data_IF_744836982800
#
_entry.id   IF_744836982800
#
_cell.length_a   1.000
_cell.length_b   1.000
_cell.length_c   1.000
_cell.angle_alpha   90.00
_cell.angle_beta   90.00
_cell.angle_gamma   90.00
#
_symmetry.space_group_name_H-M   'P 1'
#
loop_
_entity.id
_entity.type
_entity.pdbx_description
1 polymer ?
#
# COMPACT_ATOMS: atom_id res chain seq x y z
N UNK A 1 17.02 -16.13 -11.08
CA UNK A 1 17.55 -15.02 -11.92
C UNK A 1 17.52 -13.81 -11.06
N UNK A 2 19.25 -13.60 -10.65
CA UNK A 2 19.54 -12.85 -9.38
C UNK A 2 20.02 -11.41 -9.84
N UNK A 3 20.12 -10.15 -9.10
CA UNK A 3 21.36 -9.32 -9.15
C UNK A 3 20.76 -8.28 -10.50
N UNK A 4 19.69 -7.21 -10.34
CA UNK A 4 20.02 -6.33 -10.91
C UNK A 4 19.62 -4.89 -10.14
N UNK A 5 19.26 -5.63 -9.51
CA UNK A 5 18.59 -4.19 -8.31
C UNK A 5 19.41 -3.60 -7.23
N UNK A 6 20.65 -3.72 -7.35
CA UNK A 6 21.56 -3.51 -6.23
C UNK A 6 22.65 -2.59 -6.71
N UNK A 7 22.51 -1.97 -7.94
CA UNK A 7 23.22 -0.72 -7.86
C UNK A 7 22.27 0.73 -8.43
N UNK A 8 22.26 1.92 -8.21
CA UNK A 8 21.75 3.10 -8.21
C UNK A 8 22.18 3.75 -9.81
N UNK A 9 23.37 3.96 -9.88
CA UNK A 9 23.94 4.72 -10.97
C UNK A 9 25.33 3.73 -11.48
N UNK A 10 25.42 3.84 -12.45
CA UNK A 10 26.52 3.51 -12.96
C UNK A 10 27.16 3.98 -14.11
N UNK A 11 28.04 5.21 -13.92
CA UNK A 11 28.74 6.08 -14.51
C UNK A 11 30.32 5.46 -15.08
N UNK A 12 30.34 5.58 -16.50
CA UNK A 12 31.69 5.22 -17.14
C UNK A 12 32.32 6.63 -17.29
N UNK A 13 33.37 6.64 -16.88
CA UNK A 13 34.78 7.66 -17.14
C UNK A 13 35.47 7.26 -17.46
N UNK A 14 36.33 7.78 -18.65
CA UNK A 14 37.44 6.89 -19.72
C UNK A 14 38.20 8.57 -19.11
N UNK A 15 39.38 8.03 -18.88
CA UNK A 15 40.11 9.04 -18.90
C UNK A 15 41.56 8.25 -19.23
N UNK A 16 41.98 9.17 -20.40
CA UNK A 16 43.60 8.94 -21.29
C UNK A 16 44.21 9.68 -20.20
N UNK A 17 45.25 8.59 -19.36
CA UNK A 17 46.37 8.68 -18.56
C UNK A 17 47.47 9.17 -19.52
N UNK A 18 48.16 10.37 -20.18
CA UNK A 18 49.06 10.98 -20.54
C UNK A 18 50.65 10.30 -19.67
N UNK A 19 50.96 9.67 -20.15
CA UNK A 19 52.27 8.72 -19.57
C UNK A 19 53.29 9.68 -19.79
N UNK A 20 54.02 10.61 -18.73
CA UNK A 20 54.56 11.16 -18.78
C UNK A 20 56.21 10.71 -19.15
N UNK A 21 56.84 9.83 -19.71
CA UNK A 21 58.30 9.22 -20.03
C UNK A 21 58.43 9.13 -20.97
N UNK A 22 59.48 10.09 -22.10
CA UNK A 22 59.87 10.00 -23.06
C UNK A 22 60.56 8.77 -23.23
N UNK A 23 60.72 7.44 -23.97
CA UNK A 23 61.29 6.51 -24.82
C UNK A 23 60.99 5.02 -24.11
N UNK A 24 59.60 4.48 -24.80
CA UNK A 24 59.30 3.18 -24.53
C UNK A 24 58.11 3.28 -25.83
N UNK A 25 58.58 2.35 -26.07
CA UNK A 25 57.33 1.78 -27.41
C UNK A 25 55.52 1.76 -26.80
N UNK A 26 54.84 2.50 -27.37
CA UNK A 26 53.44 2.98 -26.97
C UNK A 26 52.53 2.10 -27.10
N UNK A 27 52.23 1.37 -26.06
CA UNK A 27 51.12 0.59 -25.33
C UNK A 27 50.20 1.89 -24.86
N UNK A 28 49.21 2.64 -25.49
CA UNK A 28 48.06 3.84 -25.42
C UNK A 28 47.28 2.34 -23.61
N UNK A 29 47.75 3.22 -22.81
CA UNK A 29 46.72 2.16 -21.24
C UNK A 29 46.03 2.98 -21.01
N UNK A 30 44.58 2.30 -21.43
CA UNK A 30 43.15 3.07 -21.00
C UNK A 30 42.74 2.49 -19.77
N UNK A 31 42.62 3.43 -19.01
CA UNK A 31 42.30 3.50 -17.53
C UNK A 31 40.40 3.73 -17.65
N UNK A 32 39.68 2.95 -17.00
CA UNK A 32 38.19 1.99 -16.65
C UNK A 32 37.97 2.35 -15.39
N UNK A 33 37.47 3.51 -14.74
CA UNK A 33 37.07 4.14 -13.76
C UNK A 33 35.69 3.91 -13.83
N UNK A 34 34.99 2.83 -12.80
CA UNK A 34 33.77 2.77 -12.79
C UNK A 34 33.45 3.34 -11.20
N UNK A 35 32.19 4.54 -10.92
CA UNK A 35 31.91 5.04 -9.87
C UNK A 35 30.94 3.79 -9.56
N UNK A 36 30.11 2.83 -8.68
CA UNK A 36 29.26 2.28 -8.42
C UNK A 36 28.66 3.15 -7.03
N UNK A 37 27.46 3.32 -7.11
CA UNK A 37 27.20 4.06 -5.43
C UNK A 37 25.94 2.90 -5.37
N UNK A 38 25.63 1.70 -4.33
CA UNK A 38 25.13 0.83 -3.84
C UNK A 38 23.79 1.54 -3.47
N UNK A 39 22.84 0.92 -3.80
CA UNK A 39 21.73 1.33 -3.51
C UNK A 39 21.50 0.89 -2.00
N UNK A 40 20.45 1.83 -0.78
CA UNK A 40 20.30 1.38 0.37
C UNK A 40 19.45 0.20 0.45
N UNK A 41 20.03 -0.55 1.27
CA UNK A 41 19.53 -2.19 1.25
C UNK A 41 18.73 -2.00 2.77
N UNK A 42 18.17 -2.59 3.49
CA UNK A 42 17.19 -3.12 4.31
C UNK A 42 17.61 -4.93 4.72
N UNK A 43 17.68 -4.97 5.37
CA UNK A 43 18.21 -6.85 5.93
C UNK A 43 17.21 -6.89 6.93
N UNK A 44 16.18 -7.85 6.53
CA UNK A 44 15.18 -8.27 7.12
C UNK A 44 14.96 -9.66 7.67
N UNK A 45 14.91 -10.13 8.89
CA UNK A 45 15.27 -11.55 9.04
C UNK A 45 13.71 -12.09 9.18
N UNK A 46 13.20 -11.19 9.53
CA UNK A 46 11.07 -11.63 9.49
C UNK A 46 10.11 -10.65 8.75
N UNK A 47 9.36 -10.70 8.05
CA UNK A 47 8.58 -10.23 7.01
C UNK A 47 7.32 -10.16 8.13
N UNK A 48 6.69 -9.58 8.93
CA UNK A 48 5.39 -9.13 9.37
C UNK A 48 4.47 -8.52 8.23
N UNK A 49 3.18 -8.84 8.48
CA UNK A 49 2.05 -8.17 7.61
C UNK A 49 1.09 -8.24 8.94
N UNK A 50 0.41 -6.76 9.06
CA UNK A 50 -0.35 -6.53 10.07
C UNK A 50 -1.93 -6.32 9.46
N UNK A 51 -2.88 -6.01 9.73
CA UNK A 51 -4.02 -5.71 9.12
C UNK A 51 -4.82 -6.04 8.24
N UNK A 52 -3.76 -7.17 7.54
CA UNK A 52 -5.03 -8.03 6.38
C UNK A 52 -5.85 -8.87 7.45
N UNK A 53 -7.26 -8.50 7.08
CA UNK A 53 -8.14 -8.74 7.74
C UNK A 53 -9.12 -10.04 6.76
N UNK A 54 -8.51 -9.52 5.64
CA UNK A 54 -9.68 -10.72 4.00
C UNK A 54 -8.69 -11.33 3.87
N UNK A 55 -7.42 -11.17 3.58
CA UNK A 55 -6.27 -11.73 2.68
C UNK A 55 -5.75 -12.59 3.92
N UNK A 56 -5.39 -14.04 3.66
CA UNK A 56 -4.49 -14.62 5.08
C UNK A 56 -3.01 -14.42 3.95
N UNK A 57 -2.01 -13.77 5.61
CA UNK A 57 -0.88 -13.92 5.30
C UNK A 57 0.07 -14.13 4.58
N UNK A 58 -0.21 -15.49 4.95
CA UNK A 58 0.71 -16.88 4.32
C UNK A 58 0.30 -16.55 2.37
N UNK A 59 -1.06 -15.95 1.94
CA UNK A 59 -1.76 -15.80 0.97
C UNK A 59 -0.62 -14.70 0.35
N UNK A 60 -0.60 -13.50 0.79
CA UNK A 60 0.08 -12.10 0.47
C UNK A 60 1.51 -12.79 0.28
N UNK A 61 2.11 -12.90 1.61
CA UNK A 61 3.63 -13.72 1.27
C UNK A 61 3.85 -14.33 0.18
N UNK A 62 3.09 -15.04 -0.07
CA UNK A 62 3.57 -15.94 -1.64
C UNK A 62 3.03 -15.24 -2.74
N UNK A 63 2.30 -14.89 -2.54
CA UNK A 63 1.82 -14.07 -3.79
C UNK A 63 3.00 -12.84 -4.27
N UNK A 64 3.60 -12.18 -3.40
CA UNK A 64 4.20 -10.76 -3.34
C UNK A 64 5.94 -11.42 -3.19
N UNK A 65 6.38 -12.38 -3.27
CA UNK A 65 7.66 -13.49 -3.09
C UNK A 65 8.02 -12.36 -2.06
N UNK A 66 7.77 -11.99 -1.08
CA UNK A 66 7.87 -11.42 0.66
C UNK A 66 8.84 -12.87 1.08
N UNK A 67 10.21 -12.43 1.23
CA UNK A 67 11.09 -13.34 1.53
C UNK A 67 12.17 -12.73 2.00
N UNK A 68 12.80 -13.41 3.71
CA UNK A 68 13.90 -12.77 4.28
C UNK A 68 15.15 -12.59 4.11
N UNK A 69 15.76 -11.61 4.27
CA UNK A 69 17.19 -11.22 3.52
C UNK A 69 17.07 -9.74 2.99
N UNK A 70 18.20 -9.59 2.77
CA UNK A 70 18.84 -8.37 2.07
C UNK A 70 17.77 -7.65 0.88
N UNK A 71 16.89 -6.40 1.20
CA UNK A 71 16.04 -6.25 0.40
C UNK A 71 16.30 -5.05 0.48
N UNK A 72 16.38 -3.97 -1.20
CA UNK A 72 16.93 -2.90 -2.05
C UNK A 72 15.70 -2.04 -1.98
N UNK A 73 15.95 -1.21 -1.06
CA UNK A 73 14.42 -0.15 -0.45
C UNK A 73 13.52 0.21 -1.32
N UNK A 74 14.07 0.35 -3.02
CA UNK A 74 13.36 0.63 -3.49
C UNK A 74 12.14 -0.60 -4.19
N UNK A 75 12.90 -1.76 -4.13
CA UNK A 75 12.12 -3.19 -3.98
C UNK A 75 10.91 -3.04 -2.95
N UNK A 76 11.39 -2.87 -1.67
CA UNK A 76 10.27 -3.07 -0.87
C UNK A 76 9.06 -2.15 -1.14
N UNK A 77 9.27 -0.75 -1.57
CA UNK A 77 8.83 0.64 -2.20
C UNK A 77 7.87 -0.06 -2.76
N UNK A 78 8.12 -0.83 -3.75
CA UNK A 78 7.63 -1.53 -4.80
C UNK A 78 6.88 -2.25 -4.66
N UNK A 79 6.92 -4.05 -3.31
CA UNK A 79 6.06 -4.10 -2.74
C UNK A 79 5.02 -3.40 -2.54
N UNK A 80 5.06 -3.12 -1.58
CA UNK A 80 3.82 -1.86 -0.55
C UNK A 80 3.31 -1.43 -1.80
N UNK A 81 3.51 -0.96 -3.07
CA UNK A 81 2.74 -0.77 -3.97
C UNK A 81 1.89 -1.33 -4.59
N UNK A 82 2.09 -2.72 -4.82
CA UNK A 82 1.88 -3.97 -5.16
C UNK A 82 0.74 -4.38 -4.49
N UNK A 83 0.68 -4.66 -3.39
CA UNK A 83 0.03 -4.86 -2.33
C UNK A 83 -1.03 -3.94 -2.54
N UNK A 84 -1.08 -2.45 -2.49
CA UNK A 84 -1.90 -1.12 -2.36
C UNK A 84 -2.40 -1.79 -3.58
N UNK A 85 -2.34 -1.47 -4.82
CA UNK A 85 -2.82 -1.56 -5.99
C UNK A 85 -3.53 -3.02 -6.41
N UNK A 86 -3.17 -4.52 -5.40
CA UNK A 86 -4.09 -5.65 -4.96
C UNK A 86 -5.13 -5.64 -4.73
N UNK A 87 -5.26 -4.85 -3.55
CA UNK A 87 -6.68 -4.42 -2.54
C UNK A 87 -7.70 -3.16 -3.60
N UNK A 88 -6.89 -2.84 -3.82
CA UNK A 88 -7.44 -1.64 -4.84
C UNK A 88 -8.57 -2.07 -5.74
N UNK A 89 -7.54 -3.55 -6.38
CA UNK A 89 -8.34 -4.26 -8.06
C UNK A 89 -9.07 -5.34 -7.43
N UNK A 90 -9.54 -5.49 -6.08
CA UNK A 90 -10.38 -6.02 -5.27
C UNK A 90 -11.46 -5.60 -4.63
N UNK A 91 -11.57 -3.76 -5.21
CA UNK A 91 -12.16 -3.58 -4.84
C UNK A 91 -12.24 -2.90 -3.34
N UNK A 92 -11.19 -2.77 -2.27
CA UNK A 92 -10.91 -1.62 -1.17
C UNK A 92 -10.30 -0.44 -1.66
N UNK A 93 -10.88 -0.01 -2.19
CA UNK A 93 -11.01 1.83 -2.77
C UNK A 93 -9.98 2.20 -2.09
N UNK A 94 -10.14 2.04 -0.46
CA UNK A 94 -9.69 2.93 0.62
C UNK A 94 -8.47 2.12 1.90
N UNK A 95 -8.01 1.12 0.79
CA UNK A 95 -6.81 0.19 1.14
C UNK A 95 -5.92 1.18 1.13
N UNK A 96 -5.38 1.14 2.14
CA UNK A 96 -3.30 2.03 2.48
C UNK A 96 -2.74 0.69 2.90
N UNK A 97 -1.32 0.72 2.43
CA UNK A 97 -0.05 -0.22 2.77
C UNK A 97 0.85 1.28 3.14
N UNK A 98 1.33 0.39 4.40
CA UNK A 98 2.61 1.12 4.89
C UNK A 98 3.81 0.11 4.95
N UNK A 99 4.75 0.52 5.35
CA UNK A 99 5.78 -0.47 5.68
C UNK A 99 7.00 0.56 6.94
N UNK A 100 7.52 -0.36 7.32
CA UNK A 100 8.27 0.31 8.95
C UNK A 100 9.53 -0.62 9.05
N UNK A 101 10.73 -0.60 9.04
CA UNK A 101 11.55 -0.90 9.49
C UNK A 101 11.70 -0.66 10.92
N UNK A 102 11.78 -2.11 11.86
CA UNK A 102 12.48 -1.55 13.17
C UNK A 102 13.95 -1.93 13.43
N UNK A 103 14.75 -0.82 13.37
CA UNK A 103 15.90 -1.02 13.62
C UNK A 103 16.81 -1.19 15.03
N UNK A 104 15.99 -0.81 15.45
CA UNK A 104 16.19 -0.99 16.81
C UNK A 104 15.11 -0.28 18.03
N UNK A 105 15.11 -1.30 19.19
CA UNK A 105 13.76 -0.46 20.05
C UNK A 105 14.73 -0.84 21.66
N UNK A 106 15.07 0.76 22.12
CA UNK A 106 15.59 0.98 23.16
C UNK A 106 14.64 0.79 24.37
N UNK A 107 14.96 -0.97 25.39
CA UNK A 107 14.20 -0.83 26.03
C UNK A 107 14.87 -0.50 27.67
N UNK A 108 14.21 -0.11 28.18
CA UNK A 108 13.95 1.05 29.29
C UNK A 108 13.90 0.05 30.30
N UNK A 109 15.26 -0.60 31.00
CA UNK A 109 14.73 -1.62 32.23
C UNK A 109 14.94 -0.42 33.39
N UNK A 110 13.74 -0.62 34.00
CA UNK A 110 13.26 0.21 35.08
C UNK A 110 14.13 -0.34 36.65
N UNK A 111 14.67 -1.74 36.59
CA UNK A 111 15.22 -2.20 37.92
C UNK A 111 16.75 -1.68 37.41
N UNK A 112 17.33 -1.51 36.86
CA UNK A 112 18.93 -1.12 36.37
C UNK A 112 18.58 0.40 36.49
N UNK A 113 17.74 1.28 35.44
CA UNK A 113 17.71 2.41 35.45
C UNK A 113 18.63 2.86 33.88
N UNK A 114 18.73 1.72 33.43
CA UNK A 114 19.76 1.37 32.26
C UNK A 114 19.19 1.78 30.51
N UNK A 115 19.12 1.82 29.87
CA UNK A 115 18.60 1.89 28.62
C UNK A 115 19.32 0.59 27.90
N UNK A 116 18.88 -0.56 27.61
CA UNK A 116 19.44 -1.68 26.94
C UNK A 116 19.52 -1.33 25.39
N UNK A 117 20.01 -1.26 24.73
CA UNK A 117 19.68 -1.48 23.32
C UNK A 117 19.09 -3.16 22.86
N UNK A 118 17.95 -3.61 22.99
CA UNK A 118 17.46 -4.56 22.67
C UNK A 118 17.11 -4.52 21.02
N UNK A 119 18.32 -5.26 20.60
CA UNK A 119 18.21 -5.36 18.98
C UNK A 119 16.94 -6.84 18.97
N UNK A 120 15.39 -6.19 18.61
CA UNK A 120 14.44 -6.94 17.85
C UNK A 120 15.22 -6.86 16.66
N UNK A 121 14.80 -8.32 16.57
CA UNK A 121 15.09 -8.90 15.24
C UNK A 121 14.78 -8.12 14.29
N UNK A 122 15.46 -8.00 13.00
CA UNK A 122 15.33 -7.25 11.58
C UNK A 122 13.97 -7.20 11.15
N UNK A 123 13.04 -6.52 11.63
CA UNK A 123 11.74 -7.28 11.36
C UNK A 123 11.11 -6.15 10.21
N UNK A 124 10.62 -6.00 9.19
CA UNK A 124 10.08 -5.15 7.92
C UNK A 124 8.54 -5.89 8.21
N UNK A 125 8.17 -4.90 8.81
CA UNK A 125 6.52 -4.75 9.31
C UNK A 125 6.02 -3.95 7.96
N UNK A 126 4.87 -4.97 6.78
CA UNK A 126 3.91 -4.15 6.23
C UNK A 126 2.47 -4.31 7.18
N UNK A 127 2.17 -2.79 7.05
CA UNK A 127 0.81 -2.87 7.72
C UNK A 127 -0.54 -2.24 6.90
N UNK A 128 -1.47 -3.37 6.46
CA UNK A 128 -2.58 -3.11 5.93
C UNK A 128 -3.50 -2.09 6.18
N UNK A 129 -4.41 -1.53 6.25
CA UNK A 129 -5.08 -0.62 6.68
C UNK A 129 -6.43 -1.01 4.90
N UNK A 130 -7.32 -1.71 5.90
CA UNK A 130 -7.95 -1.94 4.40
C UNK A 130 -8.90 -1.09 4.34
N UNK A 131 -9.27 0.00 4.75
CA UNK A 131 -10.20 0.76 5.13
C UNK A 131 -11.78 0.83 5.51
N UNK A 132 -11.97 1.60 5.58
CA UNK A 132 -13.87 1.61 6.05
C UNK A 132 -14.68 2.42 5.35
N UNK A 133 -15.99 2.32 5.20
CA UNK A 133 -16.62 3.11 4.77
C UNK A 133 -17.81 3.03 5.73
N UNK A 134 -17.63 4.79 6.36
CA UNK A 134 -18.26 5.38 7.97
C UNK A 134 -19.97 5.32 7.26
N UNK A 135 -20.24 5.81 5.80
CA UNK A 135 -21.29 6.57 6.08
C UNK A 135 -21.74 6.76 4.31
N UNK A 136 -23.12 6.58 3.98
CA UNK A 136 -23.25 6.56 2.65
C UNK A 136 -24.54 7.48 2.85
N UNK A 137 -24.65 9.19 2.03
CA UNK A 137 -25.72 10.25 2.11
C UNK A 137 -26.15 10.26 0.92
N UNK A 138 -27.60 10.24 0.76
CA UNK A 138 -28.12 10.48 -0.39
C UNK A 138 -28.72 11.70 -0.37
N UNK A 139 -28.67 12.32 -1.13
CA UNK A 139 -29.02 13.81 -1.65
C UNK A 139 -29.77 14.11 -2.73
N UNK A 140 -30.66 15.07 -2.76
CA UNK A 140 -31.81 15.35 -3.62
C UNK A 140 -32.37 14.13 -3.99
N UNK A 141 -32.90 13.21 -3.04
CA UNK A 141 -34.02 12.61 -4.04
C UNK A 141 -35.34 13.11 -3.07
N UNK A 142 -36.62 13.54 -3.86
CA UNK A 142 -37.79 13.60 -3.85
C UNK A 142 -38.52 12.67 -3.85
N UNK A 143 -38.41 11.84 -4.66
CA UNK A 143 -39.13 10.91 -4.83
C UNK A 143 -39.09 8.96 -4.55
N UNK A 144 -37.91 9.05 -3.86
CA UNK A 144 -37.62 8.04 -4.10
C UNK A 144 -36.62 7.97 -2.61
N UNK A 145 -37.64 6.88 -1.49
CA UNK A 145 -37.43 7.05 0.14
C UNK A 145 -35.73 6.68 -0.03
N UNK A 146 -35.07 6.46 0.96
CA UNK A 146 -33.82 6.40 1.70
C UNK A 146 -33.70 4.84 1.82
N UNK A 147 -34.47 4.65 2.35
CA UNK A 147 -34.96 2.80 2.20
C UNK A 147 -35.06 2.04 0.96
N UNK A 148 -35.62 2.73 0.25
CA UNK A 148 -36.09 1.84 -1.36
C UNK A 148 -34.38 2.60 -2.04
N UNK A 149 -33.36 3.45 -1.94
CA UNK A 149 -32.66 3.43 -2.21
C UNK A 149 -31.29 2.49 -1.80
N UNK A 150 -31.17 2.35 -0.60
CA UNK A 150 -30.39 1.33 0.33
C UNK A 150 -30.91 -0.17 -0.35
N UNK A 151 -32.19 -0.67 -0.65
CA UNK A 151 -32.72 -1.90 -0.49
C UNK A 151 -32.12 -2.34 -2.12
N UNK A 152 -32.21 -1.15 -3.04
CA UNK A 152 -31.98 -1.43 -4.52
C UNK A 152 -30.90 -0.99 -4.96
N UNK A 153 -29.81 -0.71 -4.21
CA UNK A 153 -28.19 -0.79 -4.14
C UNK A 153 -27.70 -2.01 -3.25
N UNK A 154 -28.26 -2.41 -2.91
CA UNK A 154 -28.75 -4.15 -1.96
C UNK A 154 -26.95 -3.34 -0.91
N UNK A 155 -27.69 -2.32 -0.27
CA UNK A 155 -26.52 -1.52 0.87
C UNK A 155 -27.37 -1.96 2.05
N UNK A 156 -26.74 -3.06 2.76
CA UNK A 156 -26.75 -3.47 3.85
C UNK A 156 -26.18 -2.67 4.59
N UNK A 157 -27.29 -1.88 5.57
CA UNK A 157 -26.55 -0.59 6.93
C UNK A 157 -26.57 -1.61 8.25
N UNK A 158 -25.84 -1.80 8.63
CA UNK A 158 -26.08 -2.57 10.33
C UNK A 158 -27.31 -1.83 11.14
N UNK A 159 -28.38 -2.36 12.09
CA UNK A 159 -30.12 -1.96 11.83
C UNK A 159 -30.19 -0.34 12.05
N UNK A 160 -31.18 0.19 11.59
CA UNK A 160 -31.45 1.26 11.85
C UNK A 160 -31.90 1.42 13.25
N UNK A 161 -31.80 0.50 14.01
CA UNK A 161 -32.29 0.85 15.10
C UNK A 161 -31.44 1.11 16.25
N UNK A 162 -30.24 1.43 15.70
CA UNK A 162 -29.28 1.80 16.91
C UNK A 162 -29.31 3.23 17.34
N UNK A 163 -29.74 2.89 18.42
CA UNK A 163 -30.00 5.06 19.27
C UNK A 163 -28.86 5.29 18.89
N UNK A 164 -29.09 6.95 18.54
CA UNK A 164 -28.14 7.95 17.82
C UNK A 164 -26.60 8.55 18.58
N UNK A 165 -26.50 7.61 19.55
CA UNK A 165 -25.32 8.04 20.59
C UNK A 165 -24.26 6.70 20.44
N UNK A 166 -24.57 5.44 19.88
CA UNK A 166 -24.01 4.48 19.59
C UNK A 166 -22.70 4.40 18.65
N UNK A 167 -21.37 4.52 18.69
CA UNK A 167 -20.38 4.39 17.76
C UNK A 167 -20.79 4.02 16.56
N UNK A 168 -21.09 4.68 15.86
CA UNK A 168 -22.16 4.62 14.31
C UNK A 168 -21.07 2.95 13.92
N UNK A 169 -22.26 2.18 13.85
CA UNK A 169 -21.26 0.37 13.56
C UNK A 169 -20.65 0.86 12.32
N UNK A 170 -19.80 0.09 12.15
CA UNK A 170 -18.94 0.97 10.35
C UNK A 170 -19.98 0.17 9.59
N UNK A 171 -20.61 0.74 8.48
CA UNK A 171 -21.25 0.37 7.55
C UNK A 171 -20.92 -0.18 6.44
N UNK A 172 -19.65 -0.47 6.26
CA UNK A 172 -19.04 -1.58 5.91
C UNK A 172 -17.54 -2.13 6.38
N UNK A 173 -17.66 -3.45 7.16
CA UNK A 173 -16.25 -4.14 6.97
C UNK A 173 -15.88 -5.02 5.97
N UNK A 174 -16.88 -5.37 5.15
CA UNK A 174 -16.64 -6.08 3.49
C UNK A 174 -16.47 -5.22 2.16
N UNK A 175 -14.94 -5.34 1.98
CA UNK A 175 -14.99 -5.62 0.26
C UNK A 175 -16.07 -5.21 -0.27
N UNK A 176 -16.43 -3.83 -1.23
CA UNK A 176 -16.82 -3.74 -2.17
C UNK A 176 -17.12 -2.68 -2.85
N UNK A 177 -16.26 -1.58 -2.58
CA UNK A 177 -16.19 -0.06 -2.96
C UNK A 177 -16.22 -0.04 -4.39
N UNK A 178 -15.61 -0.78 -4.76
CA UNK A 178 -15.46 -0.46 -6.71
C UNK A 178 -16.87 -1.06 -7.14
N UNK A 179 -16.48 -2.47 -6.80
CA UNK A 179 -17.31 -3.66 -7.27
C UNK A 179 -18.83 -3.39 -7.04
N UNK A 180 -19.13 -2.87 -5.36
CA UNK A 180 -20.65 -2.39 -5.26
C UNK A 180 -20.95 -0.75 -6.42
N UNK A 181 -19.89 -0.03 -6.33
CA UNK A 181 -20.08 1.35 -7.07
C UNK A 181 -20.48 1.25 -8.01
N UNK A 182 -19.81 -0.03 -8.88
CA UNK A 182 -19.76 -0.68 -10.44
C UNK A 182 -21.20 -1.25 -10.38
N UNK A 183 -21.25 -2.16 -9.60
CA UNK A 183 -22.80 -2.70 -9.42
C UNK A 183 -24.06 -1.64 -9.47
N UNK A 184 -23.69 -1.09 -8.34
CA UNK A 184 -24.66 0.19 -8.28
C UNK A 184 -25.07 1.09 -9.33
N UNK A 185 -23.88 1.19 -10.13
CA UNK A 185 -23.81 2.29 -11.73
C UNK A 185 -24.74 1.22 -12.56
N UNK A 186 -24.23 0.14 -12.50
CA UNK A 186 -25.02 -0.76 -13.92
C UNK A 186 -26.47 -0.89 -13.09
N UNK A 187 -26.81 -0.58 -11.90
CA UNK A 187 -28.44 -1.10 -11.40
C UNK A 187 -28.98 0.23 -11.71
N UNK A 188 -28.57 1.19 -11.26
CA UNK A 188 -28.84 2.95 -11.48
C UNK A 188 -28.94 3.42 -13.14
N UNK A 189 -27.93 2.65 -13.51
CA UNK A 189 -28.11 2.94 -15.24
C UNK A 189 -28.89 1.88 -16.02
N UNK A 190 -29.13 0.62 -15.46
CA UNK A 190 -29.89 -0.27 -15.98
C UNK A 190 -31.54 -0.11 -16.47
N UNK A 191 -32.31 0.97 -16.35
CA UNK A 191 -33.74 1.48 -16.96
C UNK A 191 -34.30 0.65 -16.18
N UNK A 192 -34.24 0.46 -14.58
CA UNK A 192 -35.08 -0.37 -13.72
C UNK A 192 -36.27 0.79 -13.73
N UNK A 193 -37.57 0.45 -13.91
CA UNK A 193 -38.93 1.54 -13.37
C UNK A 193 -37.80 2.40 -12.27
N UNK A 194 -38.20 1.91 -11.85
CA UNK A 194 -37.70 2.05 -9.45
C UNK A 194 -36.54 3.90 -10.10
N UNK A 195 -35.95 3.45 -11.13
CA UNK A 195 -34.83 4.64 -11.16
C UNK A 195 -34.69 5.74 -11.96
N UNK A 196 -35.71 5.53 -12.98
CA UNK A 196 -36.36 6.74 -14.27
C UNK A 196 -35.97 8.37 -13.81
N UNK A 197 -36.49 7.80 -12.50
CA UNK A 197 -36.41 9.62 -12.24
C UNK A 197 -35.34 9.73 -11.43
N UNK A 198 -34.17 9.20 -11.46
CA UNK A 198 -32.83 9.93 -10.78
C UNK A 198 -32.17 10.10 -12.04
N UNK A 199 -32.49 11.36 -12.61
CA UNK A 199 -31.15 12.29 -13.35
C UNK A 199 -29.64 13.04 -12.40
N UNK A 200 -28.20 12.82 -13.18
CA UNK A 200 -27.61 13.56 -12.38
C UNK A 200 -26.81 13.34 -10.93
N UNK A 201 -26.88 11.45 -11.09
CA UNK A 201 -26.13 10.88 -9.50
C UNK A 201 -24.62 11.02 -9.75
N UNK A 202 -24.08 11.23 -8.63
CA UNK A 202 -22.69 11.18 -8.15
C UNK A 202 -22.23 10.23 -7.16
N UNK A 203 -21.30 9.65 -7.13
CA UNK A 203 -20.59 9.27 -5.67
C UNK A 203 -19.33 10.29 -5.46
N UNK A 204 -19.43 11.20 -4.34
CA UNK A 204 -18.75 11.76 -3.51
C UNK A 204 -18.14 11.29 -2.71
N UNK A 205 -16.60 11.45 -2.35
CA UNK A 205 -15.63 11.65 -0.75
C UNK A 205 -15.80 12.29 -0.38
N UNK A 206 -16.60 12.19 0.87
CA UNK A 206 -16.60 13.26 1.99
C UNK A 206 -15.25 12.88 2.96
N UNK A 207 -14.64 13.95 3.13
CA UNK A 207 -13.46 13.30 4.03
C UNK A 207 -11.85 13.20 3.68
N UNK A 208 -11.41 14.00 2.38
CA UNK A 208 -9.67 14.07 2.10
C UNK A 208 -9.97 15.67 3.04
N UNK A 209 -8.94 15.32 3.95
CA UNK A 209 -8.65 16.70 3.92
C UNK A 209 -7.10 16.84 3.20
N UNK A 210 -7.41 18.24 2.41
CA UNK A 210 -6.07 18.65 1.45
C UNK A 210 -5.44 18.97 2.73
#
# INVERSE_FOLDING_TARGET
>A
MRNRDMFQDVRLETKQLIADDAASERSATIGLLIKITEAPVVFARQIQIDGNRTFPTAFIKRWFQLESGYLALDVVKRKQQLIADFYLNRGYEFATVTYRHIDDVLAFDHESATVTRQYLDDVLTFTINEGTLHEVRFTGNHQISREELLKALNIETADADEKPNSPTPDVYHRSLGQSKINQMRRQLNANNEDFKSIQNWRVQREGGKN
#
